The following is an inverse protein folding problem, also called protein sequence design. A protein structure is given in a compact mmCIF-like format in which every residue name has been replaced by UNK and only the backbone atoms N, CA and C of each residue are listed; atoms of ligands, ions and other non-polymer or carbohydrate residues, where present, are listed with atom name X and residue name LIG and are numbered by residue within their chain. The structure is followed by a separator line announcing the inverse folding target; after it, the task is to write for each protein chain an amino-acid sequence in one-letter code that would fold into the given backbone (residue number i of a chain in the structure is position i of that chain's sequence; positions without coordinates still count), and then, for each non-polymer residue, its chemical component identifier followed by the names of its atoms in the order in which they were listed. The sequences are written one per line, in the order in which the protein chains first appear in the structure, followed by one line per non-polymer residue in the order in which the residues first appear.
data_IF_080560215786
#
_entry.id   IF_080560215786
#
_cell.length_a   1.000
_cell.length_b   1.000
_cell.length_c   1.000
_cell.angle_alpha   90.00
_cell.angle_beta   90.00
_cell.angle_gamma   90.00
#
_symmetry.space_group_name_H-M   'P 1'
#
loop_
_entity.id
_entity.type
_entity.pdbx_description
1 polymer ?
#
# COMPACT_ATOMS: atom_id res chain seq x y z
N UNK A 1 -28.95 -2.83 -64.03
CA UNK A 1 -27.77 -2.58 -63.17
C UNK A 1 -27.58 -2.14 -61.47
N UNK A 2 -27.75 -3.05 -60.65
CA UNK A 2 -27.49 -2.62 -59.33
C UNK A 2 -26.66 -3.05 -58.25
N UNK A 3 -26.25 -4.28 -58.84
CA UNK A 3 -24.77 -5.50 -57.97
C UNK A 3 -24.02 -4.58 -57.74
N UNK A 4 -23.27 -3.25 -57.96
CA UNK A 4 -22.67 -2.39 -57.10
C UNK A 4 -22.55 -1.77 -55.82
N UNK A 5 -24.11 -0.80 -55.71
CA UNK A 5 -24.37 -0.08 -54.26
C UNK A 5 -24.57 -1.60 -53.55
N UNK A 6 -25.30 -2.65 -53.80
CA UNK A 6 -25.58 -3.15 -52.59
C UNK A 6 -23.72 -4.24 -51.98
N UNK A 7 -22.72 -4.02 -52.79
CA UNK A 7 -21.31 -4.42 -52.76
C UNK A 7 -21.00 -3.25 -51.97
N UNK A 8 -20.84 -1.93 -51.87
CA UNK A 8 -20.06 -0.79 -51.55
C UNK A 8 -21.08 -0.85 -49.84
N UNK A 9 -22.36 -0.72 -50.00
CA UNK A 9 -23.10 -1.04 -48.58
C UNK A 9 -22.40 -1.86 -47.47
N UNK A 10 -22.68 -3.30 -47.99
CA UNK A 10 -22.02 -4.41 -47.28
C UNK A 10 -20.57 -3.67 -46.84
N UNK A 11 -19.60 -3.36 -47.89
CA UNK A 11 -18.11 -2.83 -47.30
C UNK A 11 -18.27 -1.94 -46.10
N UNK A 12 -19.18 -1.09 -46.18
CA UNK A 12 -19.29 0.04 -45.61
C UNK A 12 -20.07 -0.24 -44.19
N UNK A 13 -20.77 -1.49 -43.94
CA UNK A 13 -21.59 -2.16 -42.84
C UNK A 13 -20.39 -2.89 -42.02
N UNK A 14 -19.29 -3.68 -42.89
CA UNK A 14 -17.85 -4.66 -42.14
C UNK A 14 -17.25 -3.50 -41.70
N UNK A 15 -17.10 -2.36 -42.15
CA UNK A 15 -16.08 -1.37 -41.40
C UNK A 15 -17.06 -0.57 -40.27
N UNK A 16 -17.67 -0.76 -40.19
CA UNK A 16 -18.74 -0.05 -38.90
C UNK A 16 -18.29 -0.93 -37.81
N UNK A 17 -19.08 -2.40 -38.13
CA UNK A 17 -18.78 -3.36 -37.21
C UNK A 17 -17.32 -3.96 -36.94
N UNK A 18 -16.03 -3.34 -37.68
CA UNK A 18 -14.64 -3.65 -36.97
C UNK A 18 -14.65 -2.53 -36.35
N UNK A 19 -14.69 -1.23 -36.53
CA UNK A 19 -14.40 -0.17 -35.45
C UNK A 19 -15.73 -0.22 -34.35
N UNK A 20 -16.27 -0.95 -33.98
CA UNK A 20 -17.33 -0.74 -33.01
C UNK A 20 -16.45 -2.11 -31.98
N UNK A 21 -16.07 -2.91 -32.72
CA UNK A 21 -15.74 -3.97 -31.81
C UNK A 21 -14.34 -3.55 -31.08
N UNK A 22 -13.40 -3.06 -31.56
CA UNK A 22 -12.54 -2.63 -31.48
C UNK A 22 -12.16 -1.32 -29.80
N UNK A 23 -13.69 -0.34 -29.82
CA UNK A 23 -13.79 0.30 -29.07
C UNK A 23 -14.19 0.05 -27.93
N UNK A 24 -15.13 -1.46 -27.97
CA UNK A 24 -15.48 -2.01 -26.75
C UNK A 24 -14.66 -2.71 -26.18
N UNK A 25 -13.25 -3.61 -27.02
CA UNK A 25 -12.38 -3.79 -25.93
C UNK A 25 -11.20 -2.74 -25.83
N UNK A 26 -11.25 -1.83 -26.15
CA UNK A 26 -10.55 -0.49 -25.49
C UNK A 26 -11.48 -0.48 -24.14
N UNK A 27 -12.50 -0.09 -23.88
CA UNK A 27 -13.60 0.51 -22.85
C UNK A 27 -13.58 -0.68 -21.65
N UNK A 28 -13.38 -1.82 -22.08
CA UNK A 28 -13.42 -3.19 -21.40
C UNK A 28 -12.23 -3.18 -20.89
N UNK A 29 -10.87 -3.39 -21.27
CA UNK A 29 -9.34 -3.50 -21.03
C UNK A 29 -9.26 -1.98 -20.05
N UNK A 30 -9.61 -0.88 -20.48
CA UNK A 30 -9.68 0.33 -19.10
C UNK A 30 -10.93 0.34 -18.12
N UNK A 31 -11.79 -0.54 -18.25
CA UNK A 31 -12.33 -0.75 -17.21
C UNK A 31 -12.19 -1.72 -15.96
N UNK A 32 -11.31 -2.84 -16.32
CA UNK A 32 -11.11 -4.21 -15.60
C UNK A 32 -9.76 -3.82 -14.89
N UNK A 33 -8.90 -2.60 -15.87
CA UNK A 33 -7.56 -2.00 -14.72
C UNK A 33 -8.12 -1.32 -13.27
N UNK A 34 -9.52 -0.84 -13.44
CA UNK A 34 -9.69 0.50 -12.24
C UNK A 34 -10.30 -0.56 -11.29
N UNK A 35 -10.57 -1.95 -11.49
CA UNK A 35 -11.28 -2.99 -10.35
C UNK A 35 -9.76 -3.66 -9.83
N UNK A 36 -9.07 -3.07 -9.60
CA UNK A 36 -7.83 -3.31 -8.73
C UNK A 36 -8.54 -3.40 -7.15
N UNK A 37 -9.13 -4.64 -6.58
CA UNK A 37 -9.31 -4.65 -5.39
C UNK A 37 -8.25 -3.82 -4.55
N UNK A 38 -8.45 -3.27 -3.61
CA UNK A 38 -7.91 -2.17 -2.68
C UNK A 38 -7.70 -3.35 -1.66
N UNK A 39 -6.36 -4.06 -1.30
CA UNK A 39 -5.87 -4.84 -0.28
C UNK A 39 -6.24 -4.09 0.68
N UNK A 40 -6.54 -4.84 1.79
CA UNK A 40 -6.59 -4.16 2.92
C UNK A 40 -5.41 -4.45 3.82
N UNK A 41 -4.71 -3.98 4.61
CA UNK A 41 -3.89 -4.27 5.04
C UNK A 41 -4.03 -4.02 6.69
N UNK A 42 -3.66 -5.10 7.16
CA UNK A 42 -3.82 -5.00 8.96
C UNK A 42 -2.51 -5.12 9.34
N UNK A 43 -2.08 -3.53 9.72
CA UNK A 43 -0.95 -3.43 10.52
C UNK A 43 -0.67 -3.94 11.88
N UNK A 44 0.61 -4.53 12.54
CA UNK A 44 0.70 -4.65 13.49
C UNK A 44 1.60 -3.48 14.51
N UNK A 45 0.97 -3.26 15.21
CA UNK A 45 1.94 -1.90 15.90
C UNK A 45 2.40 -2.20 17.01
N UNK A 46 3.91 -2.04 17.12
CA UNK A 46 4.86 -2.60 17.96
C UNK A 46 5.48 -1.19 18.70
N UNK A 47 5.23 -1.29 19.82
CA UNK A 47 6.09 0.00 20.86
C UNK A 47 7.11 -0.44 21.62
N UNK A 48 8.70 0.30 22.08
CA UNK A 48 9.27 -0.38 22.68
C UNK A 48 9.04 0.30 24.20
N UNK A 49 9.50 -0.55 25.07
CA UNK A 49 9.06 -0.15 26.70
C UNK A 49 10.35 0.54 27.36
N UNK A 50 10.33 0.87 28.80
CA UNK A 50 11.53 1.50 29.37
C UNK A 50 12.92 1.28 28.88
N UNK A 51 13.69 2.44 28.40
CA UNK A 51 14.93 2.05 27.79
C UNK A 51 14.86 1.15 26.21
N UNK A 52 13.69 1.00 25.65
CA UNK A 52 13.75 0.33 24.25
C UNK A 52 14.94 1.15 23.31
N UNK A 53 15.45 0.83 22.52
CA UNK A 53 16.08 1.21 21.45
C UNK A 53 15.70 0.43 20.48
N UNK A 54 16.31 0.78 19.46
CA UNK A 54 16.28 0.05 17.75
C UNK A 54 16.36 -1.12 17.81
N UNK A 55 18.19 -1.44 18.11
CA UNK A 55 18.02 -2.34 18.27
C UNK A 55 17.43 -4.02 18.87
N UNK A 56 17.13 -3.01 19.70
CA UNK A 56 16.74 -4.46 20.66
C UNK A 56 15.15 -4.94 19.99
N UNK A 57 14.43 -3.83 19.64
CA UNK A 57 13.11 -4.27 18.30
C UNK A 57 13.24 -4.81 17.57
N UNK A 58 14.45 -4.34 16.87
CA UNK A 58 15.16 -5.34 16.04
C UNK A 58 15.21 -6.79 15.70
N UNK A 59 15.82 -6.94 16.94
CA UNK A 59 15.94 -7.92 17.24
C UNK A 59 14.50 -9.09 17.72
N UNK A 60 14.06 -8.51 18.68
CA UNK A 60 12.41 -9.02 18.90
C UNK A 60 11.83 -9.68 17.32
N UNK A 61 11.82 -8.49 16.91
CA UNK A 61 10.87 -8.79 15.39
C UNK A 61 11.57 -9.95 14.16
N UNK A 62 13.03 -9.81 14.64
CA UNK A 62 13.69 -11.23 14.06
C UNK A 62 13.44 -12.43 14.85
N UNK A 63 13.08 -12.55 15.50
CA UNK A 63 12.37 -13.44 16.91
C UNK A 63 11.11 -13.87 16.30
N UNK A 64 10.23 -13.06 15.49
CA UNK A 64 8.87 -13.74 15.30
C UNK A 64 8.76 -13.90 14.15
N UNK A 65 9.74 -14.04 13.07
CA UNK A 65 9.51 -14.24 11.85
C UNK A 65 9.95 -12.95 10.56
N UNK A 66 9.95 -11.74 11.02
CA UNK A 66 10.43 -10.74 10.07
C UNK A 66 11.47 -10.53 10.29
N UNK A 67 11.93 -10.59 8.33
CA UNK A 67 13.09 -10.43 7.91
C UNK A 67 13.96 -9.71 8.38
N UNK A 68 15.34 -10.09 8.87
CA UNK A 68 16.52 -9.48 9.61
C UNK A 68 16.73 -8.69 8.09
N UNK A 69 17.01 -8.71 6.84
CA UNK A 69 18.11 -8.68 5.57
C UNK A 69 18.36 -6.77 5.70
N UNK A 70 17.43 -6.29 6.26
CA UNK A 70 16.96 -4.99 6.32
C UNK A 70 17.06 -3.93 7.97
N UNK A 71 17.03 -4.63 9.07
CA UNK A 71 15.65 -4.64 10.16
C UNK A 71 14.76 -3.09 10.31
N UNK A 72 13.83 -3.73 9.28
CA UNK A 72 13.10 -2.43 8.87
C UNK A 72 11.63 -3.55 9.13
N UNK A 73 10.84 -3.36 10.40
CA UNK A 73 9.29 -2.97 10.34
C UNK A 73 9.16 -2.05 9.00
N UNK A 74 8.24 -2.62 8.62
CA UNK A 74 7.63 -1.47 6.86
C UNK A 74 7.73 -0.53 7.44
N UNK A 75 7.53 0.36 8.05
CA UNK A 75 7.37 1.30 8.80
C UNK A 75 7.91 1.60 10.65
N UNK A 76 8.86 2.76 10.23
CA UNK A 76 9.16 3.36 11.87
C UNK A 76 8.63 4.61 11.31
N UNK A 77 8.43 4.98 13.33
CA UNK A 77 7.59 6.38 13.72
C UNK A 77 8.28 6.63 14.75
N UNK A 78 9.27 7.74 14.79
CA UNK A 78 9.96 8.39 15.73
C UNK A 78 9.21 9.37 16.70
N UNK A 79 9.04 9.08 17.91
CA UNK A 79 8.02 10.50 18.53
C UNK A 79 8.91 11.29 19.47
N UNK A 80 8.79 12.05 18.99
CA UNK A 80 10.54 13.10 19.60
C UNK A 80 9.65 13.87 20.58
N UNK A 81 10.20 14.29 21.81
CA UNK A 81 9.98 15.34 23.12
C UNK A 81 9.15 16.01 22.89
N UNK A 82 9.19 16.47 21.61
CA UNK A 82 8.47 17.86 21.02
C UNK A 82 6.72 17.21 20.83
N UNK A 83 6.19 16.12 20.83
CA UNK A 83 4.94 15.20 20.17
C UNK A 83 5.56 15.04 18.74
N UNK A 84 6.47 16.08 18.18
CA UNK A 84 6.63 15.31 16.39
C UNK A 84 6.88 14.02 16.04
N UNK A 85 6.59 13.85 15.01
CA UNK A 85 6.37 12.47 14.32
C UNK A 85 7.55 12.32 13.07
N UNK A 86 8.59 11.78 13.63
CA UNK A 86 9.93 11.03 12.06
C UNK A 86 9.55 9.63 11.46
N UNK A 87 8.49 9.94 10.39
CA UNK A 87 7.81 8.16 10.07
C UNK A 87 9.66 8.14 8.61
N UNK A 88 9.72 6.80 8.62
CA UNK A 88 10.47 6.17 7.64
C UNK A 88 9.66 4.88 7.62
N UNK A 89 10.15 4.88 5.91
CA UNK A 89 9.31 3.25 5.41
C UNK A 89 8.17 3.67 4.95
N UNK A 90 7.34 2.65 4.48
CA UNK A 90 6.13 2.81 3.65
C UNK A 90 4.96 1.37 4.02
N UNK A 91 3.87 1.29 3.65
CA UNK A 91 3.07 0.69 4.01
C UNK A 91 2.30 0.31 2.31
N UNK A 92 2.76 -0.72 1.79
CA UNK A 92 1.95 -1.09 0.80
C UNK A 92 1.16 -2.03 0.69
N UNK A 93 -0.26 -1.86 -0.20
CA UNK A 93 -1.12 -2.84 -0.21
C UNK A 93 -0.65 -4.07 -0.98
N UNK A 94 -0.45 -5.08 -0.17
CA UNK A 94 -0.24 -6.32 -0.83
C UNK A 94 1.06 -7.12 -0.81
N UNK A 95 2.12 -6.08 -0.02
CA UNK A 95 3.62 -6.39 0.65
C UNK A 95 3.12 -8.02 1.69
N UNK A 96 3.83 -9.07 1.09
CA UNK A 96 3.33 -10.66 1.77
C UNK A 96 4.60 -10.27 3.09
N UNK A 97 5.68 -9.72 3.47
CA UNK A 97 6.59 -9.94 4.02
C UNK A 97 6.13 -9.03 5.30
N UNK A 98 6.02 -8.09 5.57
CA UNK A 98 6.05 -6.96 6.76
C UNK A 98 4.85 -6.02 6.87
N UNK A 99 3.77 -6.05 7.74
CA UNK A 99 3.04 -4.96 8.29
C UNK A 99 3.14 -4.57 9.76
N UNK A 100 4.84 -4.90 10.04
CA UNK A 100 4.88 -4.45 11.83
C UNK A 100 5.46 -2.94 11.06
N UNK A 101 4.43 -2.14 12.18
CA UNK A 101 5.00 -0.92 12.06
C UNK A 101 5.46 -0.77 13.76
N UNK A 102 6.95 0.23 13.79
CA UNK A 102 7.62 0.17 14.59
C UNK A 102 7.54 2.02 15.14
N UNK A 103 7.35 1.82 16.27
CA UNK A 103 7.02 2.88 16.98
C UNK A 103 7.96 3.32 18.33
N UNK A 104 9.03 4.04 18.16
CA UNK A 104 10.04 4.74 19.00
C UNK A 104 9.74 6.17 19.63
N UNK A 105 10.33 6.27 21.05
CA UNK A 105 10.12 7.57 21.85
C UNK A 105 11.75 7.91 21.61
N UNK A 106 11.46 8.93 21.24
CA UNK A 106 12.91 10.20 21.78
C UNK A 106 13.72 9.96 23.52
N UNK A 107 12.38 10.01 24.12
CA UNK A 107 12.58 10.06 25.39
C UNK A 107 11.93 8.27 26.00
N UNK A 108 12.93 7.28 25.63
CA UNK A 108 12.73 6.33 26.39
C UNK A 108 12.62 5.64 27.47
N UNK A 109 12.65 6.82 28.50
CA UNK A 109 12.75 6.57 30.00
C UNK A 109 12.05 7.34 30.52
N UNK A 110 10.81 8.15 29.72
CA UNK A 110 9.87 8.26 30.22
C UNK A 110 8.58 7.11 30.50
N UNK A 111 8.09 7.42 31.60
CA UNK A 111 6.72 6.93 31.88
C UNK A 111 5.93 6.73 30.76
N UNK A 112 4.83 5.68 30.51
CA UNK A 112 4.26 5.90 29.94
C UNK A 112 2.95 6.91 29.94
N UNK A 113 2.74 7.18 31.06
CA UNK A 113 1.85 8.24 31.16
C UNK A 113 2.27 9.89 30.88
N UNK A 114 4.04 10.05 30.82
CA UNK A 114 4.10 11.17 30.42
C UNK A 114 5.16 11.25 28.50
N UNK A 115 4.61 9.94 28.18
CA UNK A 115 4.99 9.85 27.06
C UNK A 115 4.31 10.74 26.03
N UNK A 116 4.24 11.67 25.27
CA UNK A 116 2.79 12.21 24.70
C UNK A 116 2.57 11.57 23.55
N UNK A 117 2.00 10.24 24.11
CA UNK A 117 0.76 9.28 23.43
C UNK A 117 -0.33 9.77 23.76
N UNK A 118 -0.49 11.25 23.64
CA UNK A 118 -1.86 11.60 24.28
C UNK A 118 -2.74 11.35 23.28
N UNK A 119 -4.12 11.11 24.09
CA UNK A 119 -5.15 10.48 23.33
C UNK A 119 -5.42 10.88 21.94
N UNK A 120 -5.53 9.71 20.97
CA UNK A 120 -5.59 10.14 19.68
C UNK A 120 -7.31 10.03 19.90
N UNK A 121 -7.91 11.36 19.60
CA UNK A 121 -9.16 11.62 19.87
C UNK A 121 -9.36 11.67 18.11
#
# INVERSE_FOLDING_TARGET
MKKGAARCSLLVAMLVLLTASVSSSAIYYKAKTTSSKKKTIIPTVFMHGYKGTFNSFGHMLNRLGYDYQDNNAAMRILVLTSGKLKVSGTLLPGDKGNSAIQVLFQDNRASLANKPIGCIK
#
